data_IF_129438684117
#
_entry.id   IF_129438684117
#
_cell.length_a   1.000
_cell.length_b   1.000
_cell.length_c   1.000
_cell.angle_alpha   90.00
_cell.angle_beta   90.00
_cell.angle_gamma   90.00
#
_symmetry.space_group_name_H-M   'P 1'
#
loop_
_entity.id
_entity.type
_entity.pdbx_description
1 polymer ?
#
# COMPACT_ATOMS: atom_id res chain seq x y z
N UNK A 1 9.22 -4.87 -17.08
CA UNK A 1 9.86 -4.46 -16.18
C UNK A 1 11.48 -4.92 -15.62
N UNK A 2 12.38 -4.02 -15.60
CA UNK A 2 13.27 -4.33 -15.42
C UNK A 2 13.48 -5.41 -14.14
N UNK A 3 14.11 -6.40 -13.94
CA UNK A 3 14.87 -7.77 -12.77
C UNK A 3 14.95 -6.98 -11.52
N UNK A 4 14.22 -6.76 -10.63
CA UNK A 4 14.80 -6.52 -9.37
C UNK A 4 15.27 -7.51 -8.27
N UNK A 5 16.74 -7.85 -8.24
CA UNK A 5 17.33 -8.36 -7.58
C UNK A 5 17.83 -7.98 -6.08
N UNK A 6 17.19 -8.45 -5.13
CA UNK A 6 17.78 -7.96 -4.10
C UNK A 6 18.14 -9.23 -2.78
N UNK A 7 18.80 -9.41 -1.97
CA UNK A 7 18.93 -10.25 -1.12
C UNK A 7 17.69 -10.31 0.18
N UNK A 8 17.46 -11.43 0.16
CA UNK A 8 16.66 -10.96 1.46
C UNK A 8 16.69 -10.77 2.89
N UNK A 9 18.23 -10.66 3.15
CA UNK A 9 18.26 -10.40 3.84
C UNK A 9 18.59 -8.81 4.23
N UNK A 10 18.43 -8.21 3.53
CA UNK A 10 18.04 -6.62 3.19
C UNK A 10 16.49 -6.28 2.87
N UNK A 11 16.04 -6.78 2.61
CA UNK A 11 14.31 -6.92 2.98
C UNK A 11 14.00 -6.75 4.89
N UNK A 12 14.46 -7.68 4.88
CA UNK A 12 14.42 -8.18 6.66
C UNK A 12 14.64 -6.96 7.43
N UNK A 13 15.58 -6.25 6.88
CA UNK A 13 16.30 -4.41 7.64
C UNK A 13 14.88 -3.54 7.17
N UNK A 14 13.76 -4.00 6.76
CA UNK A 14 12.69 -3.34 6.40
C UNK A 14 11.62 -3.54 7.40
N UNK A 15 11.03 -2.22 7.55
CA UNK A 15 9.43 -2.31 8.33
C UNK A 15 8.43 -1.90 7.79
N UNK A 16 7.81 -2.21 7.52
CA UNK A 16 6.57 -1.83 6.53
C UNK A 16 5.10 -1.38 6.95
N UNK A 17 4.74 0.04 6.60
CA UNK A 17 3.56 0.26 7.67
C UNK A 17 2.76 0.56 6.54
N UNK A 18 1.31 -0.33 6.61
CA UNK A 18 0.13 -0.08 5.64
C UNK A 18 -0.47 0.17 6.48
N UNK A 19 -1.00 1.66 5.49
CA UNK A 19 -2.18 2.61 6.40
C UNK A 19 -3.02 3.21 5.46
N UNK A 20 -4.41 1.88 5.81
CA UNK A 20 -5.66 2.72 5.00
C UNK A 20 -6.36 3.37 5.71
N UNK A 21 -6.81 4.28 5.32
CA UNK A 21 -8.27 5.15 5.62
C UNK A 21 -9.73 3.97 5.34
N UNK A 22 -10.28 3.98 6.31
CA UNK A 22 -11.60 3.39 5.46
C UNK A 22 -13.09 4.19 6.41
N UNK A 23 -13.43 4.49 5.16
CA UNK A 23 -14.50 5.45 5.24
C UNK A 23 -15.83 5.03 5.69
N UNK A 24 -16.45 5.06 6.46
CA UNK A 24 -17.71 3.81 6.92
C UNK A 24 -17.40 2.76 7.36
N UNK A 25 -16.37 2.47 7.85
CA UNK A 25 -15.45 0.96 7.96
C UNK A 25 -15.31 -0.06 6.66
N UNK A 26 -15.47 0.47 5.42
CA UNK A 26 -15.76 -0.40 4.85
C UNK A 26 -14.56 -1.08 4.33
N UNK A 27 -14.56 -2.46 3.69
CA UNK A 27 -13.40 -2.77 3.58
C UNK A 27 -13.95 -3.82 2.31
N UNK A 28 -13.13 -4.06 1.02
CA UNK A 28 -13.72 -4.59 -0.02
C UNK A 28 -13.03 -5.76 0.31
N UNK A 29 -13.22 -6.58 -0.77
CA UNK A 29 -13.24 -7.74 -0.89
C UNK A 29 -11.39 -8.32 -1.26
N UNK A 30 -11.56 -7.53 -2.51
CA UNK A 30 -9.73 -7.65 -3.71
C UNK A 30 -9.03 -6.94 -2.62
N UNK A 31 -9.33 -6.29 -1.65
CA UNK A 31 -8.30 -5.12 -1.19
C UNK A 31 -8.11 -6.37 0.19
N UNK A 32 -8.92 -6.92 0.92
CA UNK A 32 -8.52 -7.94 2.16
C UNK A 32 -8.16 -9.15 1.62
N UNK A 33 -8.45 -9.48 0.47
CA UNK A 33 -7.29 -10.48 -0.10
C UNK A 33 -5.81 -10.34 -0.32
N UNK A 34 -5.72 -9.29 -1.14
CA UNK A 34 -4.53 -8.11 -1.20
C UNK A 34 -3.58 -8.38 -0.33
N UNK A 35 -4.35 -8.14 1.21
CA UNK A 35 -3.83 -7.28 2.93
C UNK A 35 -3.18 -8.91 3.10
N UNK A 36 -3.85 -9.89 3.24
CA UNK A 36 -3.63 -11.39 3.73
C UNK A 36 -2.52 -12.06 2.67
N UNK A 37 -2.51 -11.79 0.95
CA UNK A 37 -1.14 -12.12 0.58
C UNK A 37 0.00 -11.46 0.74
N UNK A 38 -0.41 -10.32 1.21
CA UNK A 38 1.01 -9.67 1.53
C UNK A 38 1.68 -9.89 2.85
N UNK A 39 0.41 -10.57 3.68
CA UNK A 39 0.79 -10.73 4.84
C UNK A 39 1.86 -11.64 4.81
N UNK A 40 1.13 -12.58 4.31
CA UNK A 40 1.88 -14.24 4.16
C UNK A 40 2.99 -13.70 3.46
N UNK A 41 3.31 -13.13 2.41
CA UNK A 41 4.71 -13.10 1.62
C UNK A 41 5.78 -12.57 2.12
N UNK A 42 4.88 -11.38 3.42
CA UNK A 42 5.79 -10.68 3.94
C UNK A 42 6.60 -11.71 5.62
N UNK A 43 5.67 -12.43 6.03
CA UNK A 43 5.54 -13.69 6.87
C UNK A 43 6.75 -14.70 6.50
N UNK A 44 6.82 -15.03 5.02
CA UNK A 44 7.70 -15.93 4.56
C UNK A 44 9.05 -15.40 4.60
N UNK A 45 9.07 -14.20 3.90
CA UNK A 45 10.45 -13.49 4.13
C UNK A 45 11.03 -12.69 4.98
N UNK A 46 10.31 -13.00 6.24
CA UNK A 46 10.61 -12.10 7.59
C UNK A 46 10.67 -11.21 7.47
N UNK A 47 9.66 -9.85 6.70
CA UNK A 47 9.86 -8.64 6.27
C UNK A 47 8.35 -8.09 7.85
N UNK A 48 8.80 -7.64 8.73
CA UNK A 48 8.37 -6.59 9.22
C UNK A 48 7.05 -5.92 8.90
N UNK A 49 5.63 -6.00 9.07
CA UNK A 49 4.59 -5.78 8.56
C UNK A 49 3.35 -5.17 9.52
N UNK A 50 3.20 -3.73 9.92
CA UNK A 50 2.44 -3.41 10.42
C UNK A 50 0.67 -2.70 9.46
N UNK A 51 -0.23 -3.45 10.25
CA UNK A 51 -1.75 -2.19 8.95
C UNK A 51 -1.86 -1.87 10.58
N UNK A 52 -2.22 -0.38 9.69
CA UNK A 52 -3.12 0.21 10.56
C UNK A 52 -4.55 0.90 9.80
N UNK A 53 -5.61 0.84 10.21
CA UNK A 53 -6.96 0.81 9.67
C UNK A 53 -7.45 2.33 10.56
N UNK A 54 -7.57 3.43 9.82
CA UNK A 54 -8.56 4.68 10.30
C UNK A 54 -10.03 4.55 9.75
N UNK A 55 -10.63 4.37 10.88
CA UNK A 55 -12.25 3.95 10.20
C UNK A 55 -12.82 5.30 10.96
N UNK A 56 -14.30 5.61 10.26
CA UNK A 56 -15.13 6.80 10.19
C UNK A 56 -14.84 8.13 10.13
N UNK A 57 -13.19 8.58 9.61
CA UNK A 57 -12.85 9.74 9.19
C UNK A 57 -13.41 10.04 7.96
N UNK A 58 -14.35 11.01 7.85
CA UNK A 58 -15.09 11.32 6.55
C UNK A 58 -13.81 12.25 5.92
N UNK A 59 -13.16 13.27 6.48
CA UNK A 59 -12.38 14.16 5.53
C UNK A 59 -10.54 13.01 5.37
N UNK A 60 -10.35 13.11 3.89
CA UNK A 60 -9.38 11.89 3.76
C UNK A 60 -8.14 12.83 3.94
N UNK A 61 -8.03 13.84 4.12
CA UNK A 61 -6.43 14.47 4.20
C UNK A 61 -6.38 14.66 5.63
N UNK A 62 -7.64 15.33 6.77
CA UNK A 62 -7.17 14.75 8.02
C UNK A 62 -6.86 13.22 8.41
N UNK A 63 -7.69 11.97 7.34
CA UNK A 63 -6.95 10.65 7.66
C UNK A 63 -5.81 10.17 7.60
N UNK A 64 -4.91 11.02 6.02
CA UNK A 64 -3.91 10.54 6.26
C UNK A 64 -2.99 11.16 6.93
N UNK A 65 -3.01 12.80 7.59
CA UNK A 65 -2.31 13.08 8.39
C UNK A 65 -2.09 12.63 9.87
N UNK A 66 -3.37 11.91 10.16
CA UNK A 66 -3.54 11.00 11.54
C UNK A 66 -2.25 9.88 11.21
N UNK A 67 -2.67 8.86 9.70
CA UNK A 67 -1.42 7.81 9.33
C UNK A 67 -0.89 8.12 9.32
N UNK A 68 0.15 9.81 8.50
CA UNK A 68 1.65 9.75 8.45
C UNK A 68 2.03 9.77 10.06
N UNK A 69 1.38 10.60 11.05
CA UNK A 69 1.71 10.68 12.42
C UNK A 69 1.60 10.11 12.87
N UNK A 70 0.72 8.66 12.91
CA UNK A 70 1.14 7.06 13.43
C UNK A 70 2.68 6.51 13.12
N UNK A 71 2.63 6.28 11.96
CA UNK A 71 4.29 6.29 11.13
C UNK A 71 4.98 7.03 11.77
N UNK A 72 5.41 8.15 11.74
CA UNK A 72 6.43 8.81 12.12
C UNK A 72 6.48 8.62 13.55
N UNK A 73 5.67 8.38 14.08
CA UNK A 73 5.68 7.73 15.66
C UNK A 73 6.24 6.19 16.13
N UNK A 74 6.01 5.67 14.99
CA UNK A 74 6.53 4.46 14.89
C UNK A 74 8.15 4.38 14.52
N UNK A 75 8.62 3.12 15.17
CA UNK A 75 9.59 2.50 14.45
C UNK A 75 9.82 2.23 13.32
N UNK A 76 9.53 2.72 11.88
CA UNK A 76 8.81 1.88 10.14
C UNK A 76 9.79 2.82 9.76
N UNK A 77 10.27 1.59 8.50
CA UNK A 77 11.06 2.31 7.56
C UNK A 77 10.28 3.10 6.66
N UNK A 78 9.20 2.58 6.22
CA UNK A 78 8.58 2.67 5.04
C UNK A 78 6.82 2.70 5.03
N UNK A 79 6.39 3.81 4.54
CA UNK A 79 4.90 4.06 4.43
C UNK A 79 4.14 3.72 2.48
N UNK A 80 3.18 2.65 3.32
CA UNK A 80 2.09 2.56 2.33
C UNK A 80 0.76 3.18 2.49
N UNK A 81 0.74 3.94 1.73
CA UNK A 81 -1.05 4.42 1.67
C UNK A 81 -1.81 3.38 0.42
N UNK A 82 -2.87 3.32 0.99
CA UNK A 82 -3.78 2.35 0.47
C UNK A 82 -5.08 2.12 0.46
N UNK A 83 -5.86 2.64 -0.36
CA UNK A 83 -7.60 3.09 -0.01
C UNK A 83 -8.02 1.49 -0.09
N UNK A 84 -9.11 1.84 0.48
CA UNK A 84 -9.61 0.26 1.15
C UNK A 84 -10.86 -0.51 0.20
N UNK A 85 -10.99 0.09 -1.21
CA UNK A 85 -11.14 -0.43 -2.52
C UNK A 85 -10.20 -0.32 -3.83
N UNK A 86 -8.84 -0.73 -3.28
CA UNK A 86 -8.06 -0.21 -4.52
C UNK A 86 -7.54 -1.80 -4.05
N UNK A 87 -7.50 -2.66 -5.51
CA UNK A 87 -6.70 -3.84 -5.47
C UNK A 87 -5.23 -4.36 -5.49
N UNK A 88 -4.21 -4.73 -5.14
CA UNK A 88 -3.02 -4.90 -5.96
C UNK A 88 -2.27 -6.39 -5.15
N UNK A 89 -1.52 -6.83 -6.08
CA UNK A 89 -0.42 -7.49 -5.82
C UNK A 89 0.64 -7.49 -5.11
N UNK A 90 0.92 -8.65 -3.97
CA UNK A 90 1.60 -8.55 -2.53
C UNK A 90 3.27 -8.25 -3.22
N UNK A 91 3.56 -9.00 -4.64
CA UNK A 91 4.80 -9.01 -4.94
C UNK A 91 5.54 -7.66 -5.58
N UNK A 92 4.54 -6.67 -6.32
CA UNK A 92 4.60 -5.72 -6.63
C UNK A 92 4.91 -4.80 -5.16
N UNK A 93 4.27 -4.72 -3.98
CA UNK A 93 4.75 -4.33 -2.85
C UNK A 93 6.06 -4.54 -2.56
N UNK A 94 6.47 -5.59 -2.51
CA UNK A 94 8.04 -6.31 -2.33
C UNK A 94 8.85 -5.90 -3.05
N UNK A 95 8.55 -5.68 -4.50
CA UNK A 95 9.48 -5.04 -5.37
C UNK A 95 9.72 -3.39 -5.61
N UNK A 96 8.88 -2.74 -4.81
CA UNK A 96 8.34 -1.31 -4.69
C UNK A 96 9.39 -1.73 -2.90
N UNK A 97 8.81 -1.80 -2.15
CA UNK A 97 9.70 -1.81 -1.10
C UNK A 97 11.62 -2.19 -1.63
N UNK A 98 11.65 -3.19 -2.34
CA UNK A 98 13.03 -3.63 -2.99
C UNK A 98 14.09 -2.46 -3.49
N UNK A 99 13.15 -1.80 -4.12
CA UNK A 99 13.71 -0.40 -5.25
C UNK A 99 14.09 0.96 -4.25
N UNK A 100 13.88 0.78 -2.74
CA UNK A 100 13.99 1.44 -1.67
C UNK A 100 14.38 3.06 -2.11
N UNK A 101 13.39 3.66 -2.97
CA UNK A 101 13.30 5.00 -3.34
C UNK A 101 12.42 5.98 -2.29
N UNK A 102 12.55 7.02 -2.20
CA UNK A 102 11.90 8.43 -1.54
C UNK A 102 10.89 8.35 -1.81
N UNK A 103 10.26 7.65 -2.68
CA UNK A 103 8.58 8.14 -2.91
C UNK A 103 8.50 6.99 -4.52
N UNK A 104 7.17 6.10 -4.04
CA UNK A 104 7.15 5.01 -5.41
C UNK A 104 5.66 5.07 -5.64
N UNK A 105 5.23 4.49 -5.95
CA UNK A 105 3.74 4.47 -6.49
C UNK A 105 3.10 3.23 -7.36
N UNK A 106 2.01 2.73 -7.27
CA UNK A 106 1.51 1.55 -7.81
C UNK A 106 0.30 2.35 -9.05
N UNK A 107 0.19 2.81 -10.34
CA UNK A 107 -0.93 3.62 -10.93
C UNK A 107 -2.39 2.32 -11.23
N UNK A 108 -3.63 2.78 -10.66
CA UNK A 108 -5.13 2.53 -10.63
C UNK A 108 -5.22 3.72 -11.43
N UNK A 109 -7.12 2.61 -12.16
CA UNK A 109 -7.80 3.67 -12.69
C UNK A 109 -8.68 4.17 -12.27
N UNK A 110 -8.58 5.42 -12.69
CA UNK A 110 -9.06 6.61 -11.84
C UNK A 110 -10.65 6.62 -12.26
N UNK A 111 -11.73 6.90 -11.41
CA UNK A 111 -12.85 6.58 -11.34
C UNK A 111 -13.63 7.33 -12.43
N UNK A 112 -13.07 8.00 -13.21
CA UNK A 112 -13.50 9.08 -14.44
C UNK A 112 -13.19 8.31 -15.81
N UNK A 113 -13.89 8.49 -16.93
CA UNK A 113 -13.45 8.21 -17.81
C UNK A 113 -13.31 9.77 -18.65
N UNK A 114 -12.09 9.64 -19.30
CA UNK A 114 -11.33 10.65 -19.96
C UNK A 114 -12.39 10.96 -21.53
N UNK A 115 -13.71 10.97 -21.45
CA UNK A 115 -14.23 10.59 -23.04
C UNK A 115 -13.64 11.30 -24.15
N UNK A 116 -13.08 12.25 -23.85
CA UNK A 116 -12.59 13.41 -25.32
C UNK A 116 -11.15 12.30 -25.68
N UNK A 117 -10.54 11.35 -25.21
CA UNK A 117 -9.43 10.15 -25.44
C UNK A 117 -10.48 9.29 -25.61
N UNK A 118 -11.62 8.62 -25.91
CA UNK A 118 -12.19 7.37 -26.19
C UNK A 118 -12.11 7.44 -28.24
N UNK A 119 -11.47 6.58 -28.38
CA UNK A 119 -11.39 6.83 -30.12
C UNK A 119 -13.28 6.33 -30.51
N UNK A 120 -13.78 6.86 -31.30
CA UNK A 120 -14.92 5.97 -31.84
C UNK A 120 -14.27 5.66 -32.56
N UNK A 121 -14.69 3.97 -32.95
CA UNK A 121 -14.43 3.06 -33.68
C UNK A 121 -15.46 2.90 -34.85
#
# INVERSE_FOLDING_TARGET
MPKVEVPVEELRTRKLFVATPMYGGMCNGPYTKALLDLNTICMKYGIQVQYFFLFNESLITRARNYLADEFIRGEFTHLMFIDSDIDFEAMDVITLLALNKPIAGGPYPKKTIAWEKVYDA
#
